data_IF_996732967054
#
_entry.id   IF_996732967054
#
_cell.length_a   1.000
_cell.length_b   1.000
_cell.length_c   1.000
_cell.angle_alpha   90.00
_cell.angle_beta   90.00
_cell.angle_gamma   90.00
#
_symmetry.space_group_name_H-M   'P 1'
#
loop_
_entity.id
_entity.type
_entity.pdbx_description
1 polymer ?
#
# COMPACT_ATOMS: atom_id res chain seq x y z
N UNK A 1 -3.54 0.06 -13.72
CA UNK A 1 -2.13 -0.42 -13.40
C UNK A 1 -2.66 -0.94 -12.05
N UNK A 2 -1.84 -1.93 -11.70
CA UNK A 2 -1.66 -2.72 -9.67
C UNK A 2 -0.35 -1.77 -9.75
N UNK A 3 -0.69 -2.00 -8.23
CA UNK A 3 0.36 -1.24 -7.63
C UNK A 3 0.67 -2.46 -5.92
N UNK A 4 1.89 -2.34 -5.78
CA UNK A 4 2.42 -3.12 -4.74
C UNK A 4 3.42 -2.03 -3.90
N UNK A 5 3.49 -2.42 -2.11
CA UNK A 5 4.30 -2.07 -1.66
C UNK A 5 5.92 -3.18 -2.35
N UNK A 6 7.33 -2.26 -2.07
CA UNK A 6 8.38 -2.67 -2.67
C UNK A 6 9.19 -3.49 -1.92
N UNK A 7 8.65 -3.26 -0.57
CA UNK A 7 9.27 -3.83 0.93
C UNK A 7 8.57 -3.89 1.98
N UNK A 8 8.46 -4.29 2.86
CA UNK A 8 8.28 -4.31 4.16
C UNK A 8 8.39 -2.88 4.78
N UNK A 9 7.25 -2.57 5.50
CA UNK A 9 7.36 -1.01 5.70
C UNK A 9 7.03 -1.18 7.45
N UNK A 10 7.78 -1.01 8.20
CA UNK A 10 7.02 -0.48 9.59
C UNK A 10 6.09 0.78 9.59
N UNK A 11 4.91 0.55 9.95
CA UNK A 11 3.90 1.63 9.71
C UNK A 11 3.45 2.54 10.76
N UNK A 12 3.88 3.78 11.29
CA UNK A 12 3.58 4.87 12.52
C UNK A 12 2.42 5.65 11.71
N UNK A 13 1.48 5.33 13.07
CA UNK A 13 0.59 6.35 12.91
C UNK A 13 0.99 7.68 14.00
N UNK A 14 0.10 8.66 13.52
CA UNK A 14 0.79 10.36 13.90
C UNK A 14 0.58 10.07 15.79
N UNK A 15 1.61 10.47 16.43
CA UNK A 15 2.05 9.99 17.64
C UNK A 15 2.22 8.31 18.88
N UNK A 16 2.18 7.78 17.76
CA UNK A 16 2.41 6.17 17.87
C UNK A 16 1.52 5.85 18.17
N UNK A 17 0.02 5.92 18.23
CA UNK A 17 -1.16 5.43 18.55
C UNK A 17 -1.20 4.14 18.21
N UNK A 18 -0.69 3.53 16.29
CA UNK A 18 -0.60 3.17 16.23
C UNK A 18 0.51 2.21 15.50
N UNK A 19 0.89 1.36 15.62
CA UNK A 19 2.17 0.67 14.84
C UNK A 19 1.76 -0.77 13.63
N UNK A 20 2.14 -0.61 12.86
CA UNK A 20 1.81 -2.42 12.31
C UNK A 20 3.36 -2.46 11.51
N UNK A 21 3.30 -3.57 10.96
CA UNK A 21 4.42 -3.95 9.62
C UNK A 21 3.66 -4.29 8.55
N UNK A 22 3.77 -3.65 7.69
CA UNK A 22 3.22 -4.09 6.52
C UNK A 22 4.06 -4.64 5.33
N UNK A 23 3.58 -6.21 5.01
CA UNK A 23 4.74 -7.18 4.49
C UNK A 23 4.62 -6.31 2.94
N UNK A 24 5.93 -6.94 2.20
CA UNK A 24 6.16 -6.47 0.61
C UNK A 24 5.40 -7.19 -0.33
N UNK A 25 4.88 -6.86 -1.55
CA UNK A 25 4.00 -7.11 -2.23
C UNK A 25 2.32 -7.00 -1.96
N UNK A 26 2.24 -6.46 -0.85
CA UNK A 26 1.06 -5.72 0.12
C UNK A 26 0.23 -4.91 -1.24
N UNK A 27 -1.02 -5.25 -1.93
CA UNK A 27 -1.72 -4.70 -2.88
C UNK A 27 -2.01 -3.18 -2.41
N UNK A 28 -1.90 -2.16 -2.73
CA UNK A 28 -2.14 -0.80 -2.40
C UNK A 28 -3.25 -0.23 -3.90
N UNK A 29 -3.55 0.89 -3.77
CA UNK A 29 -4.47 1.89 -4.70
C UNK A 29 -4.20 3.14 -5.07
N UNK A 30 -4.60 4.09 -5.61
CA UNK A 30 -3.95 5.32 -6.27
C UNK A 30 -4.95 6.41 -4.89
N UNK A 31 -4.59 7.46 -4.34
CA UNK A 31 -5.57 7.45 -3.40
C UNK A 31 -5.78 9.37 -4.23
N UNK A 32 -6.95 8.81 -4.83
CA UNK A 32 -7.73 9.35 -5.78
C UNK A 32 -8.35 10.65 -4.71
N UNK A 33 -8.84 10.33 -3.47
CA UNK A 33 -9.84 11.71 -2.69
C UNK A 33 -8.92 12.55 -2.13
N UNK A 34 -7.33 11.95 -2.26
CA UNK A 34 -6.36 13.41 -1.72
C UNK A 34 -5.95 14.44 -2.69
N UNK A 35 -5.80 15.64 -2.40
CA UNK A 35 -5.54 16.57 -2.88
C UNK A 35 -3.95 16.40 -3.82
N UNK A 36 -3.49 16.16 -5.15
CA UNK A 36 -2.20 15.85 -5.31
C UNK A 36 -1.71 17.14 -4.95
N UNK A 37 -0.75 17.42 -3.83
CA UNK A 37 -0.30 18.72 -3.39
C UNK A 37 0.93 18.58 -3.86
N UNK A 38 1.29 19.39 -5.06
CA UNK A 38 2.05 19.86 -5.56
C UNK A 38 3.81 19.91 -4.82
N UNK A 39 4.67 18.62 -5.67
CA UNK A 39 6.04 18.37 -4.92
C UNK A 39 5.70 16.99 -3.61
N UNK A 40 4.35 16.45 -3.39
CA UNK A 40 4.37 15.63 -2.88
C UNK A 40 4.33 14.09 -3.41
N UNK A 41 4.41 13.76 -4.82
CA UNK A 41 4.27 12.63 -5.53
C UNK A 41 2.75 12.25 -5.54
N UNK A 42 2.39 10.92 -6.49
CA UNK A 42 1.49 10.05 -6.06
C UNK A 42 1.33 9.64 -4.77
N UNK A 43 0.63 9.34 -3.78
CA UNK A 43 -0.19 8.83 -2.46
C UNK A 43 -0.53 7.82 -2.78
N UNK A 44 -0.62 6.68 -2.21
CA UNK A 44 -1.43 5.44 -2.13
C UNK A 44 -1.96 4.81 -1.03
N UNK A 45 -3.06 3.85 -0.78
CA UNK A 45 -3.81 3.59 -0.06
C UNK A 45 -3.45 1.97 -0.03
N UNK A 46 -3.10 1.28 1.12
CA UNK A 46 -2.96 0.40 1.27
C UNK A 46 -3.76 -0.79 1.41
N UNK A 47 -4.15 -1.58 0.84
CA UNK A 47 -5.17 -2.54 1.27
C UNK A 47 -5.11 -3.45 1.90
N UNK A 48 -5.69 -4.32 2.25
CA UNK A 48 -6.11 -5.60 3.30
C UNK A 48 -4.81 -6.66 2.69
N UNK A 49 -4.42 -7.33 3.43
CA UNK A 49 -3.46 -8.36 3.11
C UNK A 49 -3.16 -9.83 3.58
N UNK A 50 -2.40 -10.48 3.44
CA UNK A 50 -2.87 -11.94 4.30
C UNK A 50 -2.18 -12.08 5.91
N UNK A 51 -3.10 -12.61 7.24
CA UNK A 51 -2.34 -12.33 8.03
C UNK A 51 -2.46 -11.47 8.72
N UNK A 52 -3.38 -10.06 8.12
CA UNK A 52 -3.82 -9.26 8.86
C UNK A 52 -4.64 -8.90 10.01
N UNK A 53 -3.90 -8.82 11.07
CA UNK A 53 -4.20 -8.62 12.69
C UNK A 53 -5.97 -7.47 12.48
N UNK A 54 -6.37 -7.77 13.32
CA UNK A 54 -7.75 -7.10 13.65
C UNK A 54 -7.38 -5.51 14.04
N UNK A 55 -6.77 -5.60 14.87
CA UNK A 55 -6.10 -3.72 15.11
C UNK A 55 -6.00 -3.09 13.65
N UNK A 56 -5.11 -3.92 13.10
CA UNK A 56 -4.61 -3.07 11.37
C UNK A 56 -6.04 -3.34 10.86
N UNK A 57 -6.58 -3.97 10.44
CA UNK A 57 -7.59 -4.23 9.94
C UNK A 57 -8.81 -2.79 10.58
N UNK A 58 -8.76 -2.49 11.71
CA UNK A 58 -9.83 -1.88 12.31
C UNK A 58 -9.43 -0.69 12.22
N UNK A 59 -7.66 0.11 11.83
CA UNK A 59 -7.23 1.03 11.54
C UNK A 59 -7.44 1.50 10.19
N UNK A 60 -6.84 0.72 9.40
CA UNK A 60 -7.09 0.74 7.98
C UNK A 60 -8.24 0.87 7.70
N UNK A 61 -9.49 0.36 8.14
CA UNK A 61 -11.43 1.08 7.53
C UNK A 61 -11.74 2.28 7.96
N UNK A 62 -11.17 2.60 9.41
CA UNK A 62 -11.45 3.82 10.02
C UNK A 62 -10.58 5.03 9.26
N UNK A 63 -8.90 4.99 8.86
CA UNK A 63 -7.91 5.93 8.92
C UNK A 63 -7.32 5.66 7.68
N UNK A 64 -6.95 4.39 7.16
CA UNK A 64 -6.74 3.91 6.24
C UNK A 64 -4.54 3.87 6.38
N UNK A 65 -3.94 3.27 5.28
CA UNK A 65 -2.67 3.46 5.56
C UNK A 65 -2.64 4.27 3.93
N UNK A 66 -1.35 5.57 4.01
CA UNK A 66 -0.92 6.27 3.31
C UNK A 66 0.58 5.87 2.95
N UNK A 67 0.56 5.81 1.75
CA UNK A 67 2.12 5.45 1.44
C UNK A 67 2.29 6.29 0.18
N UNK A 68 3.74 6.55 0.66
CA UNK A 68 4.39 7.63 -1.04
C UNK A 68 4.94 6.96 -1.90
N UNK A 69 5.32 7.48 -3.26
CA UNK A 69 5.37 6.68 -4.54
C UNK A 69 6.70 6.05 -4.16
N UNK A 70 8.12 6.49 -3.21
CA UNK A 70 9.25 5.67 -3.16
C UNK A 70 9.12 4.17 -2.67
N UNK A 71 7.40 3.69 -1.30
CA UNK A 71 7.27 2.83 -1.12
C UNK A 71 7.01 1.62 -2.10
N UNK A 72 6.40 2.07 -3.04
CA UNK A 72 5.54 0.92 -4.26
C UNK A 72 6.19 0.74 -5.39
N UNK A 73 5.89 -0.02 -5.81
CA UNK A 73 6.64 -0.46 -7.08
C UNK A 73 4.83 -1.17 -8.48
N UNK A 74 4.82 -1.13 -9.42
CA UNK A 74 4.41 -1.27 -10.33
C UNK A 74 4.12 -2.48 -10.62
N UNK A 75 2.48 -2.94 -10.17
CA UNK A 75 3.40 -4.47 -10.92
C UNK A 75 3.40 -4.53 -12.95
N UNK A 76 3.93 -4.60 -13.42
CA UNK A 76 3.70 -4.84 -14.84
C UNK A 76 3.61 -6.43 -14.74
N UNK A 77 2.18 -6.25 -14.86
CA UNK A 77 1.36 -7.09 -15.64
C UNK A 77 2.28 -7.36 -17.52
N UNK A 78 3.36 -8.00 -17.84
CA UNK A 78 3.50 -9.12 -18.27
C UNK A 78 2.79 -9.91 -19.20
N UNK A 79 2.16 -9.56 -19.79
CA UNK A 79 1.35 -10.70 -20.82
C UNK A 79 2.08 -11.27 -21.26
N UNK A 80 2.93 -11.78 -21.02
CA UNK A 80 3.71 -12.67 -21.95
C UNK A 80 4.65 -13.77 -21.50
N UNK A 81 4.24 -14.44 -20.04
CA UNK A 81 4.12 -15.57 -19.56
C UNK A 81 3.19 -16.19 -18.57
N UNK A 82 2.31 -17.51 -19.18
CA UNK A 82 2.64 -18.53 -20.43
C UNK A 82 1.52 -19.19 -20.78
N UNK A 83 1.45 -19.27 -21.94
CA UNK A 83 0.62 -20.27 -22.70
C UNK A 83 2.23 -21.02 -22.89
N UNK A 84 1.90 -22.42 -23.42
CA UNK A 84 2.77 -23.50 -23.16
C UNK A 84 3.30 -24.01 -22.01
N UNK A 85 2.33 -25.10 -21.20
CA UNK A 85 2.76 -26.07 -21.67
C UNK A 85 1.72 -27.39 -22.01
#
# INVERSE_FOLDING_TARGET
MKYQTRAPIEYEATFGLFRCLIPAGTPVEVATNLPTLAGNGLQFWVMGWDDMGDEAASWGRNYGFLLGEDDVEELCICAACEGFY
#
